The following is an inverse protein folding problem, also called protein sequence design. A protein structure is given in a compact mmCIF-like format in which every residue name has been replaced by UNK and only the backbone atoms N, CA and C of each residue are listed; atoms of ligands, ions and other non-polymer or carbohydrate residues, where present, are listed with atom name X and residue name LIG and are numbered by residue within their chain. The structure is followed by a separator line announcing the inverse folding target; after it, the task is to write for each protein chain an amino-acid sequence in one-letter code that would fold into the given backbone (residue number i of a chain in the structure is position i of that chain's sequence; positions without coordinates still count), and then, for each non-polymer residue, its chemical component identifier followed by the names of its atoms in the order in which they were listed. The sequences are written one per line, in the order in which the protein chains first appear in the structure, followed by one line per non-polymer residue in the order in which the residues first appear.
data_IF_167435140343
#
_entry.id   IF_167435140343
#
_cell.length_a   1.000
_cell.length_b   1.000
_cell.length_c   1.000
_cell.angle_alpha   90.00
_cell.angle_beta   90.00
_cell.angle_gamma   90.00
#
_symmetry.space_group_name_H-M   'P 1'
#
loop_
_entity.id
_entity.type
_entity.pdbx_description
1 polymer ?
#
# COMPACT_ATOMS: atom_id res chain seq x y z
N UNK A 1 22.25 -20.18 -7.64
CA UNK A 1 21.09 -21.01 -8.08
C UNK A 1 21.86 -22.74 -7.44
N UNK A 2 20.97 -23.31 -6.55
CA UNK A 2 21.17 -24.76 -6.42
C UNK A 2 21.07 -25.63 -7.39
N UNK A 3 21.59 -26.49 -7.80
CA UNK A 3 21.76 -27.74 -8.66
C UNK A 3 20.03 -28.58 -8.99
N UNK A 4 19.40 -28.15 -7.70
CA UNK A 4 18.20 -28.91 -7.44
C UNK A 4 17.20 -27.96 -8.73
N UNK A 5 17.83 -26.53 -8.80
CA UNK A 5 16.67 -25.60 -9.35
C UNK A 5 16.79 -25.37 -10.99
N UNK A 6 18.32 -25.80 -10.74
CA UNK A 6 18.00 -26.61 -12.60
C UNK A 6 17.66 -27.60 -13.26
N UNK A 7 16.86 -28.41 -12.19
CA UNK A 7 16.69 -29.85 -12.78
C UNK A 7 15.38 -29.89 -12.80
N UNK A 8 14.55 -28.79 -11.86
CA UNK A 8 12.85 -28.37 -11.99
C UNK A 8 12.57 -27.65 -13.23
N UNK A 9 13.48 -26.55 -13.98
CA UNK A 9 13.53 -25.56 -15.28
C UNK A 9 13.46 -26.96 -16.21
N UNK A 10 14.45 -27.94 -15.72
CA UNK A 10 14.33 -28.51 -17.17
C UNK A 10 13.06 -29.61 -17.86
N UNK A 11 12.62 -30.25 -16.66
CA UNK A 11 11.47 -30.95 -17.05
C UNK A 11 10.16 -30.19 -17.71
N UNK A 12 9.93 -28.87 -17.05
CA UNK A 12 9.05 -27.56 -17.65
C UNK A 12 9.29 -27.44 -18.65
N UNK A 13 10.55 -27.68 -19.56
CA UNK A 13 10.56 -26.99 -21.00
C UNK A 13 11.14 -25.33 -20.99
N UNK A 14 11.72 -25.12 -19.45
CA UNK A 14 12.13 -23.88 -19.81
C UNK A 14 13.59 -24.07 -20.03
N UNK A 15 14.14 -23.62 -21.04
CA UNK A 15 15.42 -23.35 -21.05
C UNK A 15 15.66 -22.79 -20.25
N UNK A 16 17.17 -22.51 -19.43
CA UNK A 16 17.60 -21.50 -18.34
C UNK A 16 18.46 -20.30 -19.70
N UNK A 17 17.29 -19.17 -19.04
CA UNK A 17 18.04 -17.99 -19.52
C UNK A 17 19.76 -17.69 -19.26
N UNK A 18 20.39 -17.32 -20.36
CA UNK A 18 21.91 -17.75 -20.11
C UNK A 18 22.39 -15.84 -19.68
N UNK A 19 23.22 -15.63 -18.39
CA UNK A 19 23.41 -14.32 -18.26
C UNK A 19 23.89 -13.80 -19.90
N UNK A 20 23.22 -12.12 -19.89
CA UNK A 20 23.85 -11.76 -21.38
C UNK A 20 22.76 -11.65 -22.35
N UNK A 21 21.85 -11.77 -22.50
CA UNK A 21 20.23 -12.01 -23.38
C UNK A 21 19.08 -10.92 -22.80
N UNK A 22 19.81 -9.56 -23.20
CA UNK A 22 18.58 -8.29 -23.11
C UNK A 22 17.35 -8.98 -23.67
N UNK A 23 16.40 -9.11 -22.56
CA UNK A 23 15.21 -9.53 -22.67
C UNK A 23 14.52 -8.28 -23.77
N UNK A 24 13.97 -8.77 -24.99
CA UNK A 24 13.38 -8.05 -26.16
C UNK A 24 12.75 -7.14 -25.15
N UNK A 25 12.41 -5.37 -26.09
CA UNK A 25 11.21 -4.32 -25.49
C UNK A 25 10.32 -5.07 -25.21
N UNK A 26 9.65 -4.64 -24.20
CA UNK A 26 7.90 -4.88 -23.95
C UNK A 26 7.17 -5.04 -24.84
N UNK A 27 7.10 -3.66 -25.62
CA UNK A 27 6.57 -3.28 -27.34
C UNK A 27 6.64 -4.55 -28.17
N UNK A 28 7.63 -5.62 -28.23
CA UNK A 28 7.79 -6.65 -29.60
C UNK A 28 6.21 -7.30 -29.53
N UNK A 29 5.99 -7.77 -30.69
CA UNK A 29 4.28 -8.67 -31.16
C UNK A 29 4.61 -9.30 -29.99
N UNK A 30 5.65 -10.22 -29.97
CA UNK A 30 5.82 -11.86 -29.22
C UNK A 30 5.66 -11.16 -27.91
N UNK A 31 6.47 -10.76 -27.01
CA UNK A 31 6.09 -10.23 -25.43
C UNK A 31 4.81 -9.26 -25.51
N UNK A 32 4.37 -8.49 -26.53
CA UNK A 32 3.47 -8.31 -26.05
C UNK A 32 1.93 -9.26 -26.39
N UNK A 33 2.59 -10.27 -27.14
CA UNK A 33 1.15 -11.28 -27.16
C UNK A 33 0.89 -11.87 -25.65
N UNK A 34 2.18 -12.37 -25.25
CA UNK A 34 2.42 -13.08 -24.37
C UNK A 34 1.38 -12.78 -22.75
N UNK A 35 1.62 -11.23 -22.91
CA UNK A 35 0.88 -10.55 -21.81
C UNK A 35 -0.39 -9.94 -22.30
N UNK A 36 -0.93 -10.10 -23.02
CA UNK A 36 -2.50 -9.80 -23.87
C UNK A 36 -3.43 -10.06 -22.50
N UNK A 37 -3.35 -11.56 -22.30
CA UNK A 37 -4.20 -11.97 -21.44
C UNK A 37 -4.79 -11.52 -19.96
N UNK A 38 -3.69 -11.30 -19.72
CA UNK A 38 -3.42 -10.53 -18.29
C UNK A 38 -3.77 -8.85 -18.66
N UNK A 39 -3.69 -7.99 -19.36
CA UNK A 39 -4.16 -6.76 -20.06
C UNK A 39 -5.76 -6.77 -20.15
N UNK A 40 -6.18 -8.31 -20.55
CA UNK A 40 -7.77 -7.78 -21.21
C UNK A 40 -8.13 -8.17 -19.83
N UNK A 41 -7.69 -8.83 -18.69
CA UNK A 41 -7.73 -9.25 -17.06
C UNK A 41 -8.02 -7.81 -16.90
N UNK A 42 -7.03 -6.86 -16.76
CA UNK A 42 -7.09 -5.59 -16.15
C UNK A 42 -8.29 -4.63 -16.83
N UNK A 43 -8.29 -4.53 -17.93
CA UNK A 43 -9.46 -4.11 -18.35
C UNK A 43 -10.98 -4.65 -17.97
N UNK A 44 -11.12 -5.59 -17.85
CA UNK A 44 -12.33 -6.18 -17.42
C UNK A 44 -12.53 -5.83 -15.88
N UNK A 45 -11.29 -6.04 -15.35
CA UNK A 45 -11.26 -5.53 -13.70
C UNK A 45 -11.60 -4.59 -13.33
N UNK A 46 -11.35 -3.68 -14.19
CA UNK A 46 -11.09 -1.86 -14.19
C UNK A 46 -12.64 -1.47 -14.44
N UNK A 47 -13.24 -2.63 -15.37
CA UNK A 47 -14.62 -1.71 -15.66
C UNK A 47 -15.98 -2.81 -14.25
N UNK A 48 -15.76 -3.74 -14.09
CA UNK A 48 -16.34 -4.43 -12.81
C UNK A 48 -16.52 -3.44 -11.89
N UNK A 49 -14.99 -3.00 -11.19
CA UNK A 49 -15.13 -2.20 -10.11
C UNK A 49 -15.48 -1.26 -10.25
N UNK A 50 -15.33 -0.40 -11.46
CA UNK A 50 -15.97 0.80 -11.47
C UNK A 50 -17.91 0.54 -11.48
N UNK A 51 -18.39 -0.38 -12.32
CA UNK A 51 -19.66 -0.60 -12.44
C UNK A 51 -20.12 -0.74 -10.69
N UNK A 52 -19.19 -1.57 -10.01
CA UNK A 52 -19.71 -2.10 -8.35
C UNK A 52 -19.61 -0.52 -7.90
N UNK A 53 -18.58 0.30 -7.78
CA UNK A 53 -18.53 1.50 -6.97
C UNK A 53 -19.88 2.36 -7.81
N UNK A 54 -20.22 2.34 -9.04
CA UNK A 54 -21.21 3.22 -9.15
C UNK A 54 -22.85 2.99 -8.69
N UNK A 55 -22.79 1.35 -8.40
CA UNK A 55 -23.79 0.76 -7.98
C UNK A 55 -24.17 0.89 -6.25
N UNK A 56 -23.09 1.35 -5.82
CA UNK A 56 -22.49 1.44 -4.56
C UNK A 56 -22.72 2.92 -3.93
N UNK A 57 -23.04 3.62 -4.96
CA UNK A 57 -22.92 5.72 -5.31
C UNK A 57 -22.09 6.04 -4.78
N UNK A 58 -20.76 5.60 -5.16
CA UNK A 58 -19.43 6.44 -4.99
C UNK A 58 -19.11 7.10 -6.53
N UNK A 59 -18.98 8.79 -6.05
CA UNK A 59 -18.96 8.94 -7.32
C UNK A 59 -17.62 8.72 -7.53
N UNK A 60 -17.00 8.62 -9.31
CA UNK A 60 -15.35 8.42 -9.59
C UNK A 60 -14.94 10.06 -9.70
N UNK A 61 -14.09 10.21 -8.83
CA UNK A 61 -13.25 11.45 -9.32
C UNK A 61 -11.60 11.43 -9.47
N UNK A 62 -11.50 12.64 -10.25
CA UNK A 62 -9.62 12.52 -10.86
C UNK A 62 -9.09 14.08 -9.92
N UNK A 63 -8.19 13.71 -9.28
CA UNK A 63 -7.34 14.53 -8.72
C UNK A 63 -6.06 14.98 -9.52
N UNK A 64 -5.75 15.84 -8.60
CA UNK A 64 -4.46 16.46 -9.74
C UNK A 64 -3.67 16.05 -9.48
N UNK A 65 -2.48 15.31 -10.15
CA UNK A 65 -0.91 14.14 -10.06
C UNK A 65 -0.08 15.53 -9.75
N UNK A 66 -0.08 16.51 -9.87
CA UNK A 66 1.06 17.69 -9.39
C UNK A 66 0.92 18.64 -8.01
N UNK A 67 1.62 18.12 -6.82
CA UNK A 67 1.14 18.39 -5.80
C UNK A 67 2.16 19.48 -4.99
N UNK A 68 2.03 20.43 -4.44
CA UNK A 68 3.44 21.18 -3.47
C UNK A 68 3.59 19.97 -2.51
N UNK A 69 2.84 19.01 -1.61
CA UNK A 69 3.41 18.37 -0.52
C UNK A 69 3.21 16.77 -1.53
N UNK A 70 4.19 15.90 -1.43
CA UNK A 70 3.51 14.83 -1.91
C UNK A 70 3.21 13.85 -0.83
N UNK A 71 3.00 14.18 0.18
CA UNK A 71 2.89 13.73 1.73
C UNK A 71 4.11 13.53 2.20
N UNK A 72 3.63 13.71 4.06
CA UNK A 72 4.87 13.84 5.04
C UNK A 72 5.44 12.40 5.76
N UNK A 73 5.45 11.56 4.76
CA UNK A 73 6.05 9.94 5.31
C UNK A 73 7.17 9.69 5.48
N UNK A 74 7.71 9.44 6.02
CA UNK A 74 9.14 9.26 6.41
C UNK A 74 10.34 8.09 5.39
N UNK A 75 9.71 7.13 4.84
CA UNK A 75 10.25 6.16 4.07
C UNK A 75 9.57 6.31 2.36
N UNK A 76 8.55 6.98 1.59
CA UNK A 76 7.94 7.33 1.33
C UNK A 76 8.50 8.44 0.22
N UNK A 77 9.29 8.04 -0.98
CA UNK A 77 10.34 9.35 -2.14
C UNK A 77 9.06 9.28 -3.11
N UNK A 78 8.90 10.72 -3.31
CA UNK A 78 8.33 11.46 -4.44
C UNK A 78 9.10 12.32 -5.81
N UNK A 79 9.14 11.63 -6.93
CA UNK A 79 9.61 12.57 -7.70
C UNK A 79 9.60 14.13 -7.88
N UNK A 80 10.20 14.82 -7.91
CA UNK A 80 9.94 16.09 -8.33
C UNK A 80 9.55 16.64 -10.05
N UNK A 81 9.28 17.74 -10.07
CA UNK A 81 8.84 18.03 -11.04
C UNK A 81 9.04 19.88 -11.11
N UNK A 82 10.36 20.19 -11.67
CA UNK A 82 10.00 21.84 -12.37
C UNK A 82 9.43 22.49 -13.18
N UNK A 83 8.39 23.36 -12.69
CA UNK A 83 7.68 23.81 -13.86
C UNK A 83 7.78 25.30 -14.10
N UNK A 84 7.86 25.97 -15.21
CA UNK A 84 8.15 27.74 -14.77
C UNK A 84 6.63 28.39 -14.95
N UNK A 85 6.12 29.22 -14.77
CA UNK A 85 5.32 29.81 -14.56
C UNK A 85 4.96 31.43 -15.62
N UNK A 86 3.85 32.01 -16.08
CA UNK A 86 4.30 32.29 -17.21
C UNK A 86 4.67 33.53 -16.94
N UNK A 87 5.27 34.13 -15.60
CA UNK A 87 6.38 35.20 -15.71
C UNK A 87 7.53 34.61 -15.42
N UNK A 88 7.79 33.49 -16.01
CA UNK A 88 8.85 32.47 -16.12
C UNK A 88 9.88 32.21 -14.61
N UNK A 89 8.64 32.51 -13.50
CA UNK A 89 9.49 32.04 -12.68
C UNK A 89 9.46 30.44 -12.05
N UNK A 90 10.53 29.89 -11.58
CA UNK A 90 10.22 28.55 -11.28
C UNK A 90 9.51 27.80 -9.98
N UNK A 91 8.66 26.95 -10.28
CA UNK A 91 7.76 26.11 -9.09
C UNK A 91 8.25 25.24 -9.20
N UNK A 92 8.98 24.38 -8.04
CA UNK A 92 9.20 23.22 -7.50
C UNK A 92 7.33 22.46 -7.14
N UNK A 93 6.73 21.06 -8.16
CA UNK A 93 5.85 20.33 -7.14
C UNK A 93 6.86 19.37 -7.42
N UNK A 94 5.93 18.17 -6.60
CA UNK A 94 6.01 16.54 -6.83
C UNK A 94 5.21 15.85 -7.30
N UNK A 95 5.19 14.88 -8.08
CA UNK A 95 4.14 14.09 -8.34
C UNK A 95 4.01 12.78 -7.14
N UNK A 96 2.29 13.09 -7.26
CA UNK A 96 1.93 12.33 -5.80
C UNK A 96 2.23 10.80 -5.61
N UNK A 97 2.22 10.78 -4.30
CA UNK A 97 2.59 9.28 -3.93
C UNK A 97 0.69 8.63 -3.45
N UNK A 98 0.05 9.65 -3.48
CA UNK A 98 -1.35 9.06 -3.18
C UNK A 98 -1.76 10.39 -3.64
N UNK A 99 -3.08 9.93 -3.82
CA UNK A 99 -4.23 11.04 -4.08
C UNK A 99 -5.27 11.19 -2.64
N UNK A 100 -4.84 10.72 -1.81
CA UNK A 100 -5.69 11.31 -0.02
C UNK A 100 -5.59 12.27 0.35
N UNK A 101 -4.70 13.28 -0.06
CA UNK A 101 -4.74 14.87 0.46
C UNK A 101 -5.81 15.53 -0.60
N UNK A 102 -5.49 14.99 -1.67
CA UNK A 102 -6.78 16.08 -2.72
C UNK A 102 -8.11 15.22 -2.24
N UNK A 103 -8.28 13.57 -1.77
CA UNK A 103 -9.55 13.25 -1.44
C UNK A 103 -10.32 13.43 -0.16
N UNK A 104 -9.46 13.86 0.48
CA UNK A 104 -9.71 14.39 1.73
C UNK A 104 -9.89 15.52 2.01
N UNK A 105 -9.74 16.42 0.81
CA UNK A 105 -9.91 17.74 0.67
C UNK A 105 -11.56 17.89 -0.01
N UNK A 106 -11.47 16.58 -0.92
CA UNK A 106 -13.19 16.63 -1.49
C UNK A 106 -13.94 16.19 -0.36
N UNK A 107 -13.92 15.66 0.61
CA UNK A 107 -14.47 15.02 1.59
C UNK A 107 -14.55 16.54 2.44
N UNK A 108 -13.50 17.45 2.88
CA UNK A 108 -14.29 18.44 3.41
C UNK A 108 -14.79 19.62 2.68
N UNK A 109 -14.69 19.49 1.42
CA UNK A 109 -15.81 20.04 0.12
C UNK A 109 -17.05 19.46 0.28
N UNK A 110 -17.63 18.68 1.21
CA UNK A 110 -18.74 17.85 1.23
C UNK A 110 -19.30 16.40 0.32
N UNK A 111 -18.10 16.08 -0.15
CA UNK A 111 -18.36 14.89 -0.84
C UNK A 111 -18.45 13.63 0.18
N UNK A 112 -19.72 12.91 -0.14
CA UNK A 112 -19.65 11.85 1.31
C UNK A 112 -19.21 10.23 0.80
N UNK A 113 -18.88 10.19 -0.44
CA UNK A 113 -18.45 8.34 -1.12
C UNK A 113 -17.78 9.06 -2.26
N UNK A 114 -16.53 8.57 -2.27
CA UNK A 114 -15.70 9.60 -3.71
C UNK A 114 -14.56 8.07 -3.85
N UNK A 115 -14.36 7.53 -5.42
CA UNK A 115 -13.12 6.61 -5.41
C UNK A 115 -12.21 7.24 -6.57
N UNK A 116 -11.61 7.07 -6.81
CA UNK A 116 -10.31 7.29 -7.89
C UNK A 116 -9.70 6.49 -7.98
N UNK A 117 -9.32 5.50 -9.38
CA UNK A 117 -8.52 4.91 -10.15
C UNK A 117 -7.17 5.92 -10.10
N UNK A 118 -6.38 6.03 -9.01
CA UNK A 118 -5.45 7.03 -9.40
C UNK A 118 -3.90 6.70 -10.10
N UNK A 119 -3.52 6.89 -10.91
CA UNK A 119 -1.97 7.27 -11.35
C UNK A 119 -0.74 7.93 -9.99
N UNK A 120 0.24 7.07 -9.46
CA UNK A 120 0.83 7.31 -8.44
C UNK A 120 2.25 7.33 -8.91
N UNK A 121 3.64 7.81 -7.79
CA UNK A 121 4.65 7.76 -8.35
C UNK A 121 5.50 7.76 -6.88
N UNK A 122 6.06 6.45 -7.11
CA UNK A 122 6.99 6.39 -5.54
C UNK A 122 8.50 6.21 -6.17
N UNK A 123 9.35 6.99 -5.93
CA UNK A 123 10.38 7.07 -5.79
C UNK A 123 11.33 6.28 -5.32
N UNK A 124 12.18 5.33 -5.64
CA UNK A 124 13.32 4.48 -5.49
C UNK A 124 12.44 2.60 -4.91
N UNK A 125 11.20 2.58 -5.42
CA UNK A 125 9.89 1.41 -5.58
C UNK A 125 10.45 0.41 -6.69
N UNK A 126 10.66 -0.37 -6.86
CA UNK A 126 11.14 -1.03 -7.77
C UNK A 126 11.56 -2.25 -7.68
N UNK A 127 10.71 -3.33 -8.38
CA UNK A 127 10.66 -4.62 -7.55
C UNK A 127 9.50 -5.88 -8.73
N UNK A 128 9.14 -7.03 -8.55
CA UNK A 128 8.47 -8.07 -8.89
C UNK A 128 7.05 -7.85 -8.19
N UNK A 129 7.16 -6.27 -7.50
CA UNK A 129 5.72 -6.19 -7.13
C UNK A 129 5.35 -4.56 -6.99
N UNK A 130 6.78 -4.03 -7.44
CA UNK A 130 7.11 -2.50 -7.82
C UNK A 130 7.31 -1.86 -8.76
N UNK A 131 6.59 -0.90 -9.26
CA UNK A 131 6.77 0.21 -9.88
C UNK A 131 6.79 1.31 -9.50
N UNK A 132 7.56 2.19 -10.24
CA UNK A 132 7.97 3.86 -9.39
C UNK A 132 7.10 4.17 -10.26
N UNK A 133 5.98 4.02 -10.85
CA UNK A 133 4.65 4.87 -11.62
C UNK A 133 3.42 3.27 -11.34
N UNK A 134 2.42 3.39 -10.90
CA UNK A 134 1.52 2.11 -10.60
C UNK A 134 0.08 3.03 -10.67
N UNK A 135 -0.91 2.19 -10.57
CA UNK A 135 -2.24 3.00 -10.26
C UNK A 135 -2.45 2.33 -8.63
N UNK A 136 -2.99 3.05 -8.01
CA UNK A 136 -4.29 2.67 -6.92
C UNK A 136 -5.29 3.33 -7.20
N UNK A 137 -5.53 2.19 -6.07
CA UNK A 137 -7.04 2.60 -6.22
C UNK A 137 -7.77 2.93 -5.12
N UNK A 138 -7.96 4.38 -4.83
CA UNK A 138 -8.67 4.75 -3.67
C UNK A 138 -9.92 5.26 -2.84
N UNK A 139 -10.55 5.11 -2.35
CA UNK A 139 -11.96 4.93 -1.91
C UNK A 139 -12.39 5.25 -0.46
N UNK A 140 -13.61 6.23 -0.19
CA UNK A 140 -13.88 7.22 0.95
C UNK A 140 -15.08 7.06 0.94
N UNK A 141 -15.53 7.38 2.43
CA UNK A 141 -16.87 6.62 3.26
C UNK A 141 -16.83 8.02 3.85
N UNK A 142 -17.25 8.98 4.17
CA UNK A 142 -17.83 10.12 5.45
C UNK A 142 -19.07 9.47 6.10
N UNK A 143 -18.65 9.96 7.56
CA UNK A 143 -19.81 9.47 8.62
C UNK A 143 -20.39 7.84 8.79
N UNK A 144 -18.96 7.31 8.30
CA UNK A 144 -18.85 5.58 8.72
C UNK A 144 -17.51 5.53 9.45
N UNK A 145 -17.70 3.77 9.73
CA UNK A 145 -16.61 3.30 10.57
C UNK A 145 -15.61 2.47 9.66
N UNK A 146 -14.25 2.43 9.65
CA UNK A 146 -13.06 1.65 8.70
C UNK A 146 -13.63 0.17 8.37
N UNK A 147 -14.74 -0.33 9.35
CA UNK A 147 -15.36 -1.49 8.96
C UNK A 147 -15.75 -1.38 8.01
N UNK A 148 -16.21 -0.23 7.31
CA UNK A 148 -16.85 -0.10 6.29
C UNK A 148 -15.62 -0.65 5.22
N UNK A 149 -15.08 0.36 5.20
CA UNK A 149 -13.75 0.38 3.99
C UNK A 149 -13.47 -0.99 4.16
N UNK A 150 -13.04 -1.89 5.24
CA UNK A 150 -12.58 -3.36 5.03
C UNK A 150 -13.95 -4.06 4.48
N UNK A 151 -15.07 -4.17 5.02
CA UNK A 151 -15.89 -5.37 4.26
C UNK A 151 -15.53 -4.55 2.48
N UNK A 152 -15.95 -3.08 2.14
CA UNK A 152 -15.67 -2.65 0.68
C UNK A 152 -14.44 -3.44 -0.30
N UNK A 153 -13.06 -3.94 0.79
CA UNK A 153 -11.90 -4.25 0.79
C UNK A 153 -12.51 -5.88 0.01
N UNK A 154 -12.78 -6.63 0.83
CA UNK A 154 -13.01 -7.78 0.93
C UNK A 154 -13.63 -8.53 -0.75
N UNK A 155 -14.95 -7.18 -0.98
CA UNK A 155 -16.11 -7.32 -1.86
C UNK A 155 -15.11 -7.03 -3.47
N UNK A 156 -14.66 -5.96 -3.22
CA UNK A 156 -13.57 -5.47 -4.89
C UNK A 156 -12.65 -6.43 -4.78
N UNK A 157 -11.95 -7.21 -4.02
CA UNK A 157 -10.74 -8.18 -4.18
C UNK A 157 -12.00 -9.39 -4.85
N UNK A 158 -12.51 -9.84 -3.94
CA UNK A 158 -13.79 -10.80 -4.65
C UNK A 158 -14.39 -10.43 -5.78
N UNK A 159 -14.50 -9.59 -6.33
CA UNK A 159 -15.06 -8.85 -7.40
C UNK A 159 -13.91 -9.39 -8.40
N UNK A 160 -12.83 -8.63 -8.38
CA UNK A 160 -11.94 -9.08 -9.22
C UNK A 160 -11.36 -10.31 -9.82
N UNK A 161 -11.56 -11.24 -8.32
CA UNK A 161 -11.45 -12.81 -8.81
C UNK A 161 -12.36 -13.10 -10.03
N UNK A 162 -13.86 -13.11 -9.13
CA UNK A 162 -15.05 -13.50 -9.51
C UNK A 162 -15.28 -12.73 -11.33
N UNK A 163 -14.69 -11.75 -12.00
CA UNK A 163 -14.25 -11.00 -12.95
C UNK A 163 -13.36 -12.08 -13.85
N UNK A 164 -12.72 -12.61 -13.54
CA UNK A 164 -11.29 -13.37 -14.21
C UNK A 164 -11.82 -15.16 -14.38
N UNK A 165 -12.76 -15.43 -13.43
CA UNK A 165 -13.10 -16.91 -13.10
C UNK A 165 -12.18 -17.75 -12.26
N UNK A 166 -11.02 -16.55 -11.53
CA UNK A 166 -10.33 -17.62 -10.98
C UNK A 166 -11.01 -18.12 -9.47
N UNK A 167 -10.76 -18.85 -8.98
CA UNK A 167 -11.34 -19.63 -7.87
C UNK A 167 -10.45 -19.43 -6.76
N UNK A 168 -8.68 -19.17 -7.11
CA UNK A 168 -8.12 -19.37 -5.92
C UNK A 168 -7.07 -18.53 -6.34
N UNK A 169 -6.52 -17.39 -5.70
CA UNK A 169 -5.21 -16.60 -5.63
C UNK A 169 -4.01 -17.87 -5.54
N UNK A 170 -3.16 -17.61 -6.33
CA UNK A 170 -1.81 -18.44 -6.24
C UNK A 170 -0.37 -17.14 -6.42
N UNK A 171 0.19 -17.17 -5.55
CA UNK A 171 1.59 -16.34 -5.96
C UNK A 171 2.71 -16.76 -4.83
N UNK A 172 3.97 -17.46 -5.52
CA UNK A 172 5.03 -17.85 -4.67
C UNK A 172 4.80 -18.81 -4.12
N UNK A 173 4.16 -19.91 -4.44
CA UNK A 173 3.80 -20.93 -3.45
C UNK A 173 2.78 -20.58 -2.82
N UNK A 174 1.94 -20.09 -2.30
CA UNK A 174 1.10 -19.73 -1.89
C UNK A 174 -0.49 -19.65 -1.93
N UNK A 175 -1.36 -20.16 -1.10
CA UNK A 175 -3.00 -19.59 -1.95
C UNK A 175 -3.99 -18.78 -0.88
N UNK A 176 -4.46 -18.50 -1.41
CA UNK A 176 -5.39 -18.20 -0.92
C UNK A 176 -6.75 -17.66 -1.81
N UNK A 177 -7.78 -18.26 -1.25
CA UNK A 177 -9.44 -18.50 -1.55
C UNK A 177 -10.00 -16.60 -1.38
N UNK A 178 -10.23 -15.43 -2.48
CA UNK A 178 -10.65 -14.70 -2.22
C UNK A 178 -12.07 -14.71 -1.64
N UNK A 179 -12.82 -15.89 -1.76
CA UNK A 179 -14.36 -15.97 -1.44
C UNK A 179 -14.49 -16.31 -0.34
N UNK A 180 -13.62 -17.00 0.79
CA UNK A 180 -14.08 -17.07 1.78
C UNK A 180 -13.44 -15.96 2.82
N UNK A 181 -14.30 -16.21 3.84
CA UNK A 181 -14.67 -15.32 4.78
C UNK A 181 -12.87 -15.25 5.35
N UNK A 182 -12.84 -13.61 5.65
CA UNK A 182 -11.27 -13.21 5.59
C UNK A 182 -10.82 -13.46 6.82
N UNK A 183 -9.78 -13.77 7.60
CA UNK A 183 -9.36 -14.03 8.79
C UNK A 183 -8.54 -12.51 9.79
N UNK A 184 -9.60 -12.20 10.61
CA UNK A 184 -9.36 -10.76 11.64
C UNK A 184 -8.25 -10.72 12.39
N UNK A 185 -7.18 -10.24 12.53
CA UNK A 185 -5.82 -11.02 12.76
C UNK A 185 -6.03 -9.06 13.32
N UNK A 186 -5.20 -8.85 14.65
CA UNK A 186 -5.18 -7.93 15.50
C UNK A 186 -3.56 -8.07 15.62
N UNK A 187 -2.78 -6.45 15.01
CA UNK A 187 -1.40 -6.63 15.16
C UNK A 187 -0.66 -7.03 16.51
N UNK A 188 -1.35 -7.06 17.66
CA UNK A 188 -1.13 -7.56 18.55
C UNK A 188 -0.82 -9.06 18.77
N UNK A 189 -2.12 -9.14 18.18
CA UNK A 189 -2.12 -11.09 18.78
C UNK A 189 -1.39 -11.84 17.04
N UNK A 190 -0.98 -10.93 15.99
CA UNK A 190 0.09 -11.48 15.30
C UNK A 190 1.41 -11.29 15.74
N UNK A 191 1.34 -10.66 16.75
CA UNK A 191 2.58 -10.76 17.44
C UNK A 191 2.97 -12.13 18.29
N UNK A 192 1.72 -11.71 18.89
CA UNK A 192 2.34 -13.31 20.06
C UNK A 192 2.40 -14.25 19.35
N UNK A 193 1.40 -14.16 17.93
CA UNK A 193 1.52 -15.94 17.64
C UNK A 193 2.30 -16.19 16.85
N UNK A 194 3.01 -15.35 16.47
CA UNK A 194 4.19 -15.66 15.44
C UNK A 194 5.40 -15.29 15.66
N UNK A 195 5.67 -14.43 16.61
CA UNK A 195 7.07 -13.65 17.07
C UNK A 195 6.95 -13.62 18.22
N UNK A 196 6.50 -14.40 19.20
CA UNK A 196 6.00 -14.47 21.24
C UNK A 196 6.12 -13.03 21.62
N UNK A 197 5.85 -12.31 21.05
CA UNK A 197 6.05 -10.49 21.81
C UNK A 197 5.15 -10.22 22.37
N UNK A 198 4.47 -9.85 23.14
CA UNK A 198 3.77 -9.04 23.87
C UNK A 198 3.84 -7.30 23.38
N UNK A 199 2.97 -7.00 22.22
CA UNK A 199 3.69 -5.73 21.37
C UNK A 199 2.97 -4.75 22.14
N UNK A 200 1.95 -5.14 22.77
CA UNK A 200 1.10 -3.83 23.72
C UNK A 200 2.12 -3.39 24.71
N UNK A 201 2.89 -4.37 25.51
CA UNK A 201 3.24 -4.16 26.84
C UNK A 201 4.61 -3.13 26.20
N UNK A 202 5.16 -2.66 25.20
CA UNK A 202 6.08 -2.13 24.63
C UNK A 202 5.79 -0.41 24.01
N UNK A 203 4.23 -0.46 24.23
CA UNK A 203 3.56 0.91 23.99
C UNK A 203 2.75 1.57 25.43
N UNK A 204 3.55 1.50 26.72
CA UNK A 204 2.73 1.92 27.72
C UNK A 204 2.01 3.57 27.11
N UNK A 205 0.96 3.37 27.99
CA UNK A 205 -0.06 4.74 27.28
C UNK A 205 -0.17 5.34 26.27
N UNK A 206 -0.12 4.83 25.27
CA UNK A 206 0.53 4.86 23.54
C UNK A 206 1.90 5.30 23.07
N UNK A 207 2.64 5.48 23.67
CA UNK A 207 3.85 5.71 23.69
C UNK A 207 4.95 4.78 23.64
N UNK A 208 5.99 4.86 22.62
CA UNK A 208 6.66 3.91 21.90
C UNK A 208 7.98 3.27 22.84
N UNK A 209 8.20 2.67 23.78
CA UNK A 209 9.30 2.11 24.51
C UNK A 209 10.23 1.22 23.65
N UNK A 210 11.08 2.04 22.67
CA UNK A 210 12.24 1.72 22.27
C UNK A 210 12.86 0.22 22.76
N UNK A 211 12.93 0.32 24.18
CA UNK A 211 14.41 -0.32 24.83
C UNK A 211 13.35 -1.91 25.43
N UNK A 212 12.06 -1.57 25.41
CA UNK A 212 10.87 -2.50 26.01
C UNK A 212 11.11 -3.86 24.53
N UNK A 213 10.83 -2.62 23.19
CA UNK A 213 10.55 -4.17 22.25
C UNK A 213 12.16 -4.24 21.64
N UNK A 214 12.90 -3.07 21.91
CA UNK A 214 14.61 -4.15 21.74
C UNK A 214 14.39 -5.35 22.44
N UNK A 215 14.74 -5.23 24.05
CA UNK A 215 14.62 -6.67 24.35
C UNK A 215 13.91 -7.76 24.24
N UNK A 216 12.26 -7.12 24.20
CA UNK A 216 11.29 -8.46 23.39
C UNK A 216 11.54 -9.04 22.04
N UNK A 217 12.32 -8.24 21.45
CA UNK A 217 12.61 -9.02 20.21
C UNK A 217 14.02 -9.97 19.53
N UNK A 218 14.90 -9.61 20.56
CA UNK A 218 16.22 -9.75 20.48
C UNK A 218 16.61 -10.96 20.13
N UNK A 219 16.16 -11.90 20.62
CA UNK A 219 16.59 -13.22 19.58
C UNK A 219 15.73 -13.77 18.38
N UNK A 220 14.84 -12.62 17.69
CA UNK A 220 13.81 -12.70 16.77
C UNK A 220 14.60 -11.79 15.79
N UNK A 221 15.24 -10.66 15.49
CA UNK A 221 15.56 -9.49 14.60
C UNK A 221 16.77 -9.09 15.04
N UNK A 222 17.87 -8.82 14.07
CA UNK A 222 18.83 -8.54 14.10
C UNK A 222 18.95 -6.85 14.22
N UNK A 223 19.01 -6.42 15.90
CA UNK A 223 19.03 -4.95 16.17
C UNK A 223 20.33 -4.37 16.54
N UNK A 224 20.54 -2.78 15.91
CA UNK A 224 21.29 -2.35 15.76
C UNK A 224 21.06 -0.54 16.56
N UNK A 225 22.04 0.10 17.23
CA UNK A 225 21.44 0.98 17.82
C UNK A 225 20.80 2.61 17.38
N UNK A 226 21.12 2.11 16.00
CA UNK A 226 20.32 3.20 15.45
C UNK A 226 18.49 2.94 14.88
N UNK A 227 18.26 1.76 15.44
CA UNK A 227 16.93 1.11 15.21
C UNK A 227 16.37 2.16 16.17
N UNK A 228 15.15 2.49 15.87
CA UNK A 228 13.93 3.03 16.37
C UNK A 228 13.05 2.41 16.53
N UNK A 229 11.86 2.06 17.81
CA UNK A 229 11.02 1.10 17.66
C UNK A 229 10.52 0.68 16.29
N UNK A 230 9.85 1.69 15.71
CA UNK A 230 9.16 1.58 14.58
C UNK A 230 9.91 1.24 13.57
N UNK A 231 11.63 0.83 13.50
CA UNK A 231 12.57 -0.16 12.86
C UNK A 231 12.47 -1.77 12.87
N UNK A 232 12.52 -1.98 14.19
CA UNK A 232 12.32 -2.88 14.90
C UNK A 232 10.86 -3.48 14.75
N UNK A 233 10.00 -2.58 14.92
CA UNK A 233 8.39 -3.30 14.95
C UNK A 233 8.56 -3.90 12.86
N UNK A 234 9.22 -3.06 12.30
CA UNK A 234 8.85 -3.25 10.64
C UNK A 234 9.69 -4.43 10.45
N UNK A 235 11.09 -4.51 10.96
CA UNK A 235 11.88 -5.95 10.77
C UNK A 235 11.01 -7.59 11.57
N UNK A 236 10.56 -6.87 12.90
CA UNK A 236 9.50 -8.07 13.13
C UNK A 236 8.30 -8.85 12.40
N UNK A 237 7.45 -7.79 11.99
CA UNK A 237 6.67 -7.54 11.22
C UNK A 237 6.98 -8.21 9.65
N UNK A 238 7.93 -8.35 8.60
CA UNK A 238 8.30 -8.74 7.90
C UNK A 238 8.89 -9.64 7.75
N UNK A 239 9.72 -10.49 9.17
CA UNK A 239 10.09 -11.69 8.94
C UNK A 239 9.42 -12.70 9.68
N UNK A 240 8.74 -12.20 10.74
CA UNK A 240 8.05 -12.86 11.54
C UNK A 240 6.38 -13.15 11.24
N UNK A 241 5.50 -12.23 10.67
CA UNK A 241 4.36 -12.00 10.57
C UNK A 241 3.93 -12.19 9.36
N UNK A 242 4.42 -11.32 8.33
CA UNK A 242 4.36 -11.29 6.72
C UNK A 242 3.92 -12.54 6.80
N UNK A 243 4.80 -13.73 6.92
CA UNK A 243 5.08 -14.95 5.46
C UNK A 243 4.42 -15.58 6.38
N UNK A 244 3.22 -15.20 6.89
CA UNK A 244 1.97 -16.26 7.42
C UNK A 244 0.58 -15.68 7.01
N UNK A 245 0.42 -14.53 6.63
CA UNK A 245 -0.73 -13.38 6.24
C UNK A 245 -1.24 -13.62 4.79
N UNK A 246 -2.25 -14.06 4.45
CA UNK A 246 -3.04 -14.28 3.57
C UNK A 246 -2.85 -15.27 2.78
N UNK A 247 -2.90 -16.38 3.88
CA UNK A 247 -2.86 -17.78 3.66
C UNK A 247 -3.46 -18.90 3.78
N UNK A 248 -4.61 -19.67 2.56
CA UNK A 248 -5.49 -20.33 2.46
C UNK A 248 -6.84 -19.44 2.56
N UNK A 249 -6.64 -17.96 2.92
CA UNK A 249 -8.08 -16.55 2.99
C UNK A 249 -7.12 -15.52 2.62
N UNK A 250 -8.06 -14.74 2.94
CA UNK A 250 -7.60 -13.18 3.04
C UNK A 250 -7.87 -12.84 4.48
N UNK A 251 -6.58 -12.44 4.74
CA UNK A 251 -6.23 -11.79 6.31
C UNK A 251 -5.90 -10.49 6.57
N UNK A 252 -7.00 -9.96 7.58
CA UNK A 252 -6.69 -8.27 7.55
C UNK A 252 -6.51 -7.99 8.79
N UNK A 253 -5.21 -7.42 8.59
CA UNK A 253 -4.19 -7.59 9.64
C UNK A 253 -4.67 -5.82 10.33
N UNK A 254 -5.45 -5.80 11.59
CA UNK A 254 -5.86 -4.69 11.91
C UNK A 254 -5.19 -4.37 13.56
N UNK A 255 -5.52 -2.70 13.59
CA UNK A 255 -5.29 -2.03 15.34
C UNK A 255 -4.20 -2.51 15.16
N UNK A 256 -3.23 -1.40 14.04
CA UNK A 256 -1.98 -1.22 14.20
C UNK A 256 -1.57 -0.62 15.26
N UNK A 257 -0.18 -0.53 16.07
CA UNK A 257 -0.02 0.01 17.32
C UNK A 257 0.23 1.62 16.92
N UNK A 258 -0.24 2.39 18.06
CA UNK A 258 0.00 3.77 17.86
C UNK A 258 1.02 4.62 17.38
N UNK A 259 2.23 4.11 17.57
CA UNK A 259 3.69 4.64 16.68
C UNK A 259 3.63 4.79 15.40
N UNK A 260 2.88 3.43 14.86
CA UNK A 260 2.41 2.94 13.07
C UNK A 260 1.02 3.25 13.01
N UNK A 261 0.33 4.68 13.46
CA UNK A 261 -0.62 5.01 13.26
C UNK A 261 -1.04 5.77 11.52
N UNK A 262 0.28 6.37 10.72
CA UNK A 262 0.29 7.25 9.87
C UNK A 262 -0.50 8.21 10.10
N UNK A 263 -1.70 8.28 9.01
CA UNK A 263 -3.25 9.15 8.95
C UNK A 263 -4.37 8.65 9.70
N UNK A 264 -4.37 7.18 10.31
CA UNK A 264 -5.03 7.02 11.01
C UNK A 264 -5.38 7.51 12.69
N UNK A 265 -6.55 7.64 12.77
CA UNK A 265 -7.25 7.87 13.95
C UNK A 265 -6.84 7.41 14.96
N UNK A 266 -6.64 7.29 16.48
CA UNK A 266 -6.25 6.60 17.48
C UNK A 266 -7.80 5.75 17.75
N UNK A 267 -7.73 4.53 18.64
CA UNK A 267 -8.85 3.88 18.54
C UNK A 267 -9.29 4.66 20.01
N UNK A 268 -10.55 5.11 19.90
CA UNK A 268 -10.86 5.75 21.15
C UNK A 268 -11.22 4.56 22.35
N UNK A 269 -11.61 3.14 22.27
CA UNK A 269 -10.95 2.53 23.30
C UNK A 269 -10.15 1.67 23.93
N UNK A 270 -9.10 1.94 23.00
CA UNK A 270 -7.62 1.89 23.84
C UNK A 270 -6.75 2.57 22.79
N UNK A 271 -5.97 3.46 23.10
CA UNK A 271 -5.12 5.02 22.57
C UNK A 271 -3.66 4.26 22.22
N UNK A 272 -3.67 2.91 22.50
CA UNK A 272 -1.99 2.33 21.69
C UNK A 272 -2.12 1.82 20.58
N UNK A 273 -3.44 1.43 20.23
CA UNK A 273 -3.86 1.04 18.66
C UNK A 273 -4.97 2.12 18.08
N UNK A 274 -4.19 2.16 16.93
CA UNK A 274 -4.80 2.74 15.86
C UNK A 274 -6.14 2.16 14.84
N UNK A 275 -7.03 2.75 14.54
CA UNK A 275 -7.98 2.25 13.00
C UNK A 275 -7.20 2.29 12.03
N UNK A 276 -6.32 1.46 12.03
CA UNK A 276 -5.61 1.54 10.70
C UNK A 276 -5.60 -0.33 10.36
N UNK A 277 -5.81 -0.86 8.83
CA UNK A 277 -5.87 -2.27 8.39
C UNK A 277 -5.47 -2.19 7.82
N UNK A 278 -4.83 -3.23 7.11
CA UNK A 278 -4.25 -3.85 5.75
C UNK A 278 -4.82 -4.91 5.55
N UNK A 279 -5.09 -5.54 4.17
CA UNK A 279 -5.22 -6.62 3.85
C UNK A 279 -4.29 -7.50 3.14
N UNK A 280 -4.14 -8.62 3.16
CA UNK A 280 -3.38 -9.37 2.67
C UNK A 280 -3.77 -11.01 1.80
N UNK A 281 -3.09 -10.99 0.75
CA UNK A 281 -3.41 -12.22 -0.16
C UNK A 281 -2.22 -13.46 -0.32
N UNK A 282 -1.96 -14.44 -0.16
CA UNK A 282 -0.61 -15.24 -0.54
C UNK A 282 0.72 -14.46 0.09
N UNK A 283 0.44 -13.75 1.27
CA UNK A 283 1.33 -12.93 1.39
C UNK A 283 1.73 -11.28 0.52
N UNK A 284 0.93 -10.98 0.03
CA UNK A 284 1.31 -9.93 -0.83
C UNK A 284 0.32 -9.08 0.00
N UNK A 285 0.76 -7.85 0.25
CA UNK A 285 -0.69 -6.75 0.89
C UNK A 285 -1.16 -6.31 -0.10
N UNK A 286 -2.25 -6.40 -0.60
CA UNK A 286 -3.22 -6.19 -1.29
C UNK A 286 -3.85 -3.77 -1.19
N UNK A 287 -3.90 -3.84 -0.03
CA UNK A 287 -4.50 -2.31 0.80
C UNK A 287 -4.11 -2.19 1.96
N UNK A 288 -4.51 -0.79 2.26
CA UNK A 288 -4.25 -0.31 3.54
C UNK A 288 -5.12 0.63 3.75
N UNK A 289 -6.10 0.61 5.12
CA UNK A 289 -6.69 1.74 5.28
C UNK A 289 -6.74 2.32 6.56
N UNK A 290 -8.01 3.13 6.95
CA UNK A 290 -8.25 3.68 8.19
C UNK A 290 -9.32 4.74 8.46
N UNK A 291 -9.21 4.18 9.44
CA UNK A 291 -10.43 5.83 10.03
C UNK A 291 -9.87 6.51 9.99
N UNK A 292 -9.84 7.92 9.28
CA UNK A 292 -9.18 8.86 9.30
C UNK A 292 -8.76 9.65 10.34
N UNK A 293 -7.60 10.69 10.48
CA UNK A 293 -7.36 11.30 11.65
C UNK A 293 -7.96 12.65 11.47
N UNK A 294 -8.80 13.65 11.91
CA UNK A 294 -9.44 14.79 11.65
C UNK A 294 -8.32 15.94 12.22
N UNK A 295 -8.22 15.57 13.81
CA UNK A 295 -7.26 16.54 14.23
C UNK A 295 -6.27 16.92 13.41
N UNK A 296 -6.57 18.62 13.18
CA UNK A 296 -5.60 19.09 12.32
C UNK A 296 -4.00 19.64 13.38
N UNK A 297 -4.30 19.85 13.98
CA UNK A 297 -3.28 19.78 15.26
C UNK A 297 -1.73 18.63 15.17
N UNK A 298 -2.63 17.48 15.96
CA UNK A 298 -2.15 16.40 15.32
C UNK A 298 -1.58 16.14 14.52
N UNK A 299 -1.90 16.05 13.21
CA UNK A 299 -1.75 15.94 12.10
C UNK A 299 -0.77 16.36 11.47
N UNK A 300 -0.67 17.75 12.30
CA UNK A 300 0.85 19.13 11.61
C UNK A 300 1.84 17.71 12.87
N UNK A 301 1.72 18.10 13.87
CA UNK A 301 2.36 17.08 14.84
C UNK A 301 3.31 15.63 14.23
N UNK A 302 2.11 15.31 13.86
CA UNK A 302 2.59 13.81 13.07
C UNK A 302 3.74 13.93 12.02
N UNK A 303 3.19 15.21 10.77
CA UNK A 303 4.38 15.36 9.75
C UNK A 303 5.37 16.14 10.21
N UNK A 304 5.47 17.06 11.21
CA UNK A 304 6.68 17.13 11.48
C UNK A 304 7.89 16.14 12.42
N UNK A 305 7.01 15.80 12.88
CA UNK A 305 8.00 14.51 13.40
C UNK A 305 8.60 13.39 12.04
N UNK A 306 7.85 13.11 11.42
CA UNK A 306 8.09 11.93 10.14
C UNK A 306 9.65 12.61 9.15
N UNK A 307 9.07 14.09 9.07
CA UNK A 307 9.62 15.05 7.97
C UNK A 307 11.06 15.35 8.79
N UNK A 308 11.24 15.22 10.15
CA UNK A 308 12.61 15.64 11.26
C UNK A 308 13.43 14.23 11.10
N UNK A 309 12.62 13.01 10.81
CA UNK A 309 13.19 11.89 10.80
C UNK A 309 13.48 11.44 9.27
N UNK A 310 12.39 12.12 8.16
CA UNK A 310 12.80 11.94 7.20
C UNK A 310 14.23 12.92 6.59
N UNK A 311 14.32 13.58 7.12
CA UNK A 311 15.57 14.84 7.31
C UNK A 311 16.76 14.16 7.31
N UNK A 312 16.94 13.69 8.88
CA UNK A 312 17.84 12.96 9.35
C UNK A 312 18.33 11.53 8.60
N UNK A 313 17.54 10.80 8.23
CA UNK A 313 17.77 9.63 7.34
C UNK A 313 18.53 9.42 6.07
N UNK A 314 17.51 10.91 5.61
CA UNK A 314 17.97 10.52 3.99
C UNK A 314 18.33 12.30 3.70
N UNK A 315 18.62 13.19 4.43
CA UNK A 315 18.37 14.18 4.00
C UNK A 315 17.67 15.51 2.95
N UNK A 316 16.81 14.59 3.24
CA UNK A 316 15.12 15.23 2.42
C UNK A 316 13.95 15.62 3.17
N UNK A 317 13.85 16.59 2.81
CA UNK A 317 12.49 17.17 3.83
C UNK A 317 11.22 17.46 2.74
N UNK A 318 10.36 17.52 2.62
CA UNK A 318 9.08 17.78 2.00
C UNK A 318 8.39 18.94 2.89
N UNK A 319 7.73 20.06 2.32
CA UNK A 319 6.92 21.09 2.59
C UNK A 319 5.48 20.25 2.96
N UNK A 320 4.90 21.08 3.99
CA UNK A 320 3.58 20.82 4.95
C UNK A 320 2.29 21.52 3.84
N UNK A 321 1.85 20.72 3.71
CA UNK A 321 0.46 21.03 2.55
C UNK A 321 -0.34 21.96 3.69
N UNK A 322 -0.60 23.15 3.88
CA UNK A 322 -1.22 24.27 5.03
C UNK A 322 -3.10 24.34 4.50
N UNK A 323 -2.67 23.95 3.09
CA UNK A 323 -4.09 23.98 2.52
C UNK A 323 -4.80 22.80 2.88
N UNK A 324 -4.01 21.75 3.05
CA UNK A 324 -4.60 20.17 3.49
C UNK A 324 -5.00 20.53 4.77
N UNK A 325 -4.38 20.59 6.00
CA UNK A 325 -4.15 21.41 7.47
C UNK A 325 -5.76 22.12 7.77
N UNK A 326 -5.91 23.18 6.94
CA UNK A 326 -6.78 24.20 6.84
C UNK A 326 -8.35 23.11 6.59
N UNK A 327 -8.24 22.67 5.65
CA UNK A 327 -9.28 21.64 5.04
C UNK A 327 -9.67 20.59 5.92
N UNK A 328 -8.80 20.20 6.90
CA UNK A 328 -8.86 18.50 8.00
C UNK A 328 -10.10 19.98 8.55
N UNK A 329 -9.92 20.42 8.95
CA UNK A 329 -10.51 21.15 10.27
C UNK A 329 -12.31 21.51 9.79
N UNK A 330 -12.51 20.87 8.36
CA UNK A 330 -13.84 20.84 7.76
C UNK A 330 -14.28 19.69 7.70
N UNK A 331 -13.21 18.94 7.66
CA UNK A 331 -13.91 17.16 7.05
C UNK A 331 -14.47 16.69 8.16
N UNK A 332 -15.54 15.70 7.62
CA UNK A 332 -16.50 15.25 8.66
C UNK A 332 -15.29 13.68 9.15
N UNK A 333 -15.90 13.03 9.90
CA UNK A 333 -15.46 11.81 10.12
C UNK A 333 -15.48 10.99 9.00
N UNK A 334 -14.38 9.97 8.69
CA UNK A 334 -14.81 9.56 7.60
C UNK A 334 -13.24 7.62 7.28
N UNK A 335 -13.68 7.23 6.46
CA UNK A 335 -13.27 6.45 6.54
C UNK A 335 -12.49 6.33 5.03
N UNK A 336 -11.30 5.37 4.76
CA UNK A 336 -10.57 5.63 3.31
C UNK A 336 -9.78 4.13 3.49
N UNK A 337 -9.12 3.63 2.41
CA UNK A 337 -8.62 2.83 1.72
C UNK A 337 -7.99 2.71 0.47
N UNK A 338 -6.37 2.58 0.23
CA UNK A 338 -5.53 2.82 -0.43
C UNK A 338 -5.16 1.27 -1.07
N UNK A 339 -5.91 0.75 -2.49
CA UNK A 339 -5.56 -0.21 -2.76
C UNK A 339 -4.40 -0.45 -4.07
N UNK A 340 -3.62 -1.35 -3.81
CA UNK A 340 -2.63 -1.50 -5.43
C UNK A 340 -3.26 -2.62 -6.06
N UNK A 341 -3.81 -1.92 -7.14
CA UNK A 341 -4.39 -1.88 -8.55
C UNK A 341 -3.57 -3.22 -9.17
N UNK A 342 -2.63 -2.53 -9.32
CA UNK A 342 -1.69 -3.89 -10.44
C UNK A 342 -1.52 -4.71 -9.80
N UNK A 343 -1.64 -4.42 -8.21
CA UNK A 343 -0.94 -5.76 -7.28
C UNK A 343 -2.17 -7.03 -7.08
N UNK A 344 -3.84 -6.48 -7.56
CA UNK A 344 -4.85 -7.01 -7.32
C UNK A 344 -5.06 -7.41 -8.58
N UNK A 345 -4.89 -6.81 -9.99
CA UNK A 345 -4.87 -7.68 -11.22
C UNK A 345 -4.01 -8.65 -11.27
N UNK A 346 -2.75 -8.56 -10.91
CA UNK A 346 -1.65 -9.58 -10.93
C UNK A 346 -2.47 -11.05 -10.22
N UNK A 347 -2.56 -10.78 -8.90
CA UNK A 347 -3.26 -12.23 -8.26
C UNK A 347 -4.45 -12.76 -9.42
N UNK A 348 -5.45 -11.71 -9.47
CA UNK A 348 -6.63 -12.40 -10.41
C UNK A 348 -6.34 -12.50 -11.75
N UNK A 349 -5.31 -12.51 -12.31
CA UNK A 349 -4.79 -12.97 -13.73
C UNK A 349 -3.87 -13.93 -13.67
N UNK A 350 -3.63 -14.47 -12.50
CA UNK A 350 -2.78 -15.12 -12.25
C UNK A 350 -1.52 -15.12 -12.86
N UNK A 351 -0.85 -13.25 -12.78
CA UNK A 351 0.69 -12.69 -13.20
C UNK A 351 1.60 -13.29 -12.23
N UNK A 352 2.80 -13.43 -12.85
CA UNK A 352 4.02 -13.49 -11.83
C UNK A 352 4.79 -12.36 -10.99
N UNK A 353 4.49 -11.46 -11.90
CA UNK A 353 4.97 -9.95 -12.14
C UNK A 353 4.13 -9.05 -12.31
N UNK A 354 4.28 -7.69 -11.81
CA UNK A 354 3.68 -6.67 -11.70
C UNK A 354 3.90 -5.92 -12.93
N UNK A 355 5.17 -6.15 -14.06
CA UNK A 355 5.02 -5.65 -15.59
C UNK A 355 4.25 -6.03 -16.16
N UNK A 356 3.99 -7.66 -16.01
CA UNK A 356 2.67 -8.44 -17.09
C UNK A 356 1.11 -7.87 -16.92
N UNK A 357 1.07 -7.24 -16.12
CA UNK A 357 -0.35 -6.13 -15.96
C UNK A 357 -0.54 -4.64 -16.27
N UNK A 358 0.55 -4.29 -16.75
CA UNK A 358 0.68 -2.93 -17.14
C UNK A 358 0.68 -2.74 -18.19
N UNK A 359 0.09 -1.67 -18.96
CA UNK A 359 -0.10 -1.28 -20.81
C UNK A 359 1.25 -1.47 -20.85
N UNK A 360 2.15 -0.23 -20.47
CA UNK A 360 3.34 0.14 -20.99
C UNK A 360 4.27 0.54 -19.70
N UNK A 361 5.34 -1.01 -19.05
CA UNK A 361 5.67 -0.43 -17.88
C UNK A 361 6.84 1.14 -18.41
N UNK A 362 7.24 1.09 -17.35
CA UNK A 362 7.92 2.15 -16.86
C UNK A 362 9.53 1.44 -17.58
N UNK A 363 10.31 2.18 -18.39
CA UNK A 363 11.63 1.67 -18.69
C UNK A 363 12.31 1.46 -17.37
N UNK A 364 13.11 0.07 -18.08
CA UNK A 364 13.98 -0.46 -17.48
C UNK A 364 15.10 -0.11 -16.85
N UNK A 365 16.02 0.38 -15.72
CA UNK A 365 16.98 1.02 -15.59
C UNK A 365 18.12 0.53 -16.71
N UNK A 366 18.23 1.90 -17.28
CA UNK A 366 19.51 1.30 -18.19
C UNK A 366 21.04 0.92 -17.88
N UNK A 367 21.66 0.64 -19.04
CA UNK A 367 22.87 -0.23 -18.50
C UNK A 367 24.04 0.59 -17.43
#
# INVERSE_FOLDING_TARGET
LSLQSQHFAAEMGISPMTEGQKQSPWWTPERHLDRKPFLQARSAISRALRDWFEDEGFAEVETGILQKSPGNETHLHAPSADLTSASGDKLKYFLRTSPEFACKKLLAAGETKIVEFARVFRDRERGPLHLPEFTMLEWYRANESYEAVMADSVVVIAQAAQTTGIGTFAFRGKVADPFAEPDLLTVADAFTRFAAIDLLATIPHGQADREALAAAATDRVRITDDDTWSDIFSKVLVEHVEPHLGQGRLTILYEYPAPESALARAKPSDPRVAERFEVYACGVELANGFGELIDAGEQRSRFIAAMDEKERRYGERYPLDEDFLAAMTQMPEACGVALGFDRLVMLASGATRIDQVVWTPPPEDGP
#
